data_IF_699810037498
#
_entry.id   IF_699810037498
#
_cell.length_a   1.000
_cell.length_b   1.000
_cell.length_c   1.000
_cell.angle_alpha   90.00
_cell.angle_beta   90.00
_cell.angle_gamma   90.00
#
_symmetry.space_group_name_H-M   'P 1'
#
loop_
_entity.id
_entity.type
_entity.pdbx_description
1 polymer ?
#
# COMPACT_ATOMS: atom_id res chain seq x y z
N UNK A 1 -8.51 3.49 10.62
CA UNK A 1 -7.12 2.81 11.24
C UNK A 1 -6.73 1.74 10.46
N UNK A 2 -5.14 1.86 9.60
CA UNK A 2 -4.76 0.93 8.66
C UNK A 2 -4.07 -0.33 9.06
N UNK A 3 -4.43 -1.22 8.45
CA UNK A 3 -3.42 -2.01 9.18
C UNK A 3 -2.27 -2.26 8.13
N UNK A 4 -1.05 -2.45 8.32
CA UNK A 4 -0.24 -1.98 7.36
C UNK A 4 0.03 -3.72 7.48
N UNK A 5 1.12 -3.95 5.77
CA UNK A 5 1.76 -5.33 5.81
C UNK A 5 3.70 -5.18 5.30
N UNK A 6 3.89 -6.48 5.83
CA UNK A 6 5.58 -6.31 5.17
C UNK A 6 5.22 -7.88 4.46
N UNK A 7 5.85 -7.71 3.07
CA UNK A 7 5.90 -8.90 1.91
C UNK A 7 7.51 -9.39 1.77
N UNK A 8 7.84 -10.10 2.83
CA UNK A 8 9.19 -10.81 2.64
C UNK A 8 9.32 -11.26 1.05
N UNK A 9 8.36 -12.13 0.62
CA UNK A 9 8.63 -12.15 -0.81
C UNK A 9 9.55 -11.01 -1.55
N UNK A 10 8.65 -9.76 -2.01
CA UNK A 10 8.75 -9.38 -2.25
C UNK A 10 9.86 -8.13 -1.68
N UNK A 11 10.43 -8.49 -0.33
CA UNK A 11 11.46 -7.63 0.26
C UNK A 11 10.97 -6.27 0.59
N UNK A 12 9.87 -5.91 0.42
CA UNK A 12 8.95 -5.03 1.02
C UNK A 12 8.97 -4.88 2.77
N UNK A 13 10.05 -4.57 3.11
CA UNK A 13 10.42 -4.91 4.80
C UNK A 13 11.09 -3.43 5.16
N UNK A 14 11.08 -3.35 6.09
CA UNK A 14 12.24 -2.17 6.78
C UNK A 14 11.37 -0.83 6.53
N UNK A 15 10.39 -0.20 6.55
CA UNK A 15 10.23 0.97 6.56
C UNK A 15 9.05 1.01 5.37
N UNK A 16 9.04 -0.01 4.20
CA UNK A 16 8.58 -0.32 3.34
C UNK A 16 7.19 -1.45 3.31
N UNK A 17 6.17 -0.76 3.04
CA UNK A 17 4.58 -1.53 3.91
C UNK A 17 3.47 -1.82 2.60
N UNK A 18 2.41 -2.47 2.52
CA UNK A 18 1.78 -2.41 1.54
C UNK A 18 -0.10 -2.66 2.70
N UNK A 19 -0.75 -2.14 1.94
CA UNK A 19 -1.75 -1.98 2.08
C UNK A 19 -2.62 -3.34 2.59
N UNK A 20 -3.75 -3.83 3.02
CA UNK A 20 -4.61 -5.54 3.28
C UNK A 20 -5.14 -5.18 2.37
N UNK A 21 -5.24 -4.74 1.04
CA UNK A 21 -5.72 -4.62 -0.66
C UNK A 21 -5.07 -5.30 -1.07
N UNK A 22 -3.71 -4.84 -1.35
CA UNK A 22 -2.40 -5.40 -1.86
C UNK A 22 -1.89 -6.60 -1.19
N UNK A 23 -2.22 -6.96 0.25
CA UNK A 23 -1.75 -7.95 0.56
C UNK A 23 -2.29 -9.14 0.30
N UNK A 24 -3.62 -8.71 -0.06
CA UNK A 24 -4.61 -9.99 -0.49
C UNK A 24 -4.89 -10.20 -2.33
N UNK A 25 -4.57 -9.07 -3.02
CA UNK A 25 -4.63 -9.39 -4.68
C UNK A 25 -2.79 -9.32 -5.01
N UNK A 26 -2.13 -8.29 -4.74
CA UNK A 26 -0.51 -7.74 -5.54
C UNK A 26 0.02 -8.89 -4.77
N UNK A 27 0.13 -9.06 -3.55
CA UNK A 27 0.88 -9.92 -2.75
C UNK A 27 0.00 -11.05 -2.15
N UNK A 28 -0.81 -11.88 -3.00
CA UNK A 28 -2.10 -13.06 -2.69
C UNK A 28 -0.44 -14.23 -2.83
N UNK A 29 -0.18 -15.08 -1.98
CA UNK A 29 0.28 -16.41 -2.01
C UNK A 29 2.06 -15.71 -1.57
N UNK A 30 2.13 -14.42 -1.03
CA UNK A 30 3.38 -14.52 -0.84
C UNK A 30 3.44 -14.33 0.45
N UNK A 31 4.76 -14.51 1.36
CA UNK A 31 5.17 -14.19 2.68
C UNK A 31 4.91 -13.12 3.25
N UNK A 32 3.83 -12.79 3.93
CA UNK A 32 3.22 -11.61 4.51
C UNK A 32 3.08 -11.83 6.28
N UNK A 33 4.14 -10.80 6.60
CA UNK A 33 3.86 -10.41 8.31
C UNK A 33 3.20 -9.15 8.57
N UNK A 34 2.14 -9.36 9.12
CA UNK A 34 1.59 -7.91 10.05
C UNK A 34 2.93 -6.80 10.41
N UNK A 35 3.01 -5.84 10.02
CA UNK A 35 3.61 -4.65 10.43
C UNK A 35 2.92 -3.85 11.23
N UNK A 36 3.51 -2.78 11.54
CA UNK A 36 3.19 -1.78 12.45
C UNK A 36 1.70 -0.78 12.38
N UNK A 37 0.98 -0.73 13.59
CA UNK A 37 -0.31 -0.25 13.11
C UNK A 37 0.31 1.14 13.07
N UNK A 38 -0.34 2.08 11.98
CA UNK A 38 0.23 3.60 11.88
C UNK A 38 -0.70 4.13 10.60
N UNK A 39 -0.30 5.41 10.21
CA UNK A 39 -0.47 6.46 9.36
C UNK A 39 0.31 6.10 8.34
N UNK A 40 0.40 4.90 7.10
CA UNK A 40 1.46 4.81 6.68
C UNK A 40 0.44 4.75 4.99
N UNK A 41 1.57 4.99 4.03
CA UNK A 41 0.88 4.71 2.24
C UNK A 41 1.63 3.24 2.13
N UNK A 42 0.85 3.03 1.08
CA UNK A 42 1.35 1.55 0.27
C UNK A 42 1.99 1.76 -0.50
N UNK A 43 3.53 1.03 -0.13
CA UNK A 43 4.09 1.29 -1.53
C UNK A 43 4.32 0.48 -2.46
N UNK A 44 3.35 -0.35 -2.89
CA UNK A 44 2.88 -1.55 -4.05
C UNK A 44 2.35 -0.44 -4.87
N UNK A 45 1.20 0.48 -4.69
CA UNK A 45 0.53 1.52 -5.88
C UNK A 45 1.71 2.48 -6.17
N UNK A 46 2.30 2.79 -5.43
CA UNK A 46 3.45 4.20 -5.73
C UNK A 46 4.79 3.06 -6.69
N UNK A 47 5.17 1.77 -6.66
CA UNK A 47 6.09 1.29 -7.89
C UNK A 47 5.24 1.60 -9.25
N UNK A 48 6.36 1.69 -10.02
CA UNK A 48 6.19 2.03 -11.69
C UNK A 48 5.91 0.92 -12.83
N UNK A 49 6.63 -0.20 -11.98
CA UNK A 49 6.57 -1.72 -12.79
C UNK A 49 5.38 -2.18 -13.09
N UNK A 50 4.36 -1.03 -12.72
CA UNK A 50 2.84 -2.11 -13.17
C UNK A 50 2.41 -3.34 -11.94
N UNK A 51 3.33 -3.95 -10.86
CA UNK A 51 2.87 -4.83 -10.62
C UNK A 51 1.43 -5.19 -9.85
N UNK A 52 1.18 -3.68 -9.26
CA UNK A 52 0.26 -3.16 -8.51
C UNK A 52 -1.19 -3.28 -8.99
N UNK A 53 -1.60 -4.21 -8.82
CA UNK A 53 -3.40 -4.32 -9.87
C UNK A 53 -4.58 -3.75 -9.23
N UNK A 54 -4.27 -2.79 -7.64
CA UNK A 54 -5.10 -1.72 -6.92
C UNK A 54 -5.43 -0.74 -7.35
N UNK A 55 -4.28 0.04 -8.06
CA UNK A 55 -4.10 0.95 -8.22
C UNK A 55 -5.30 1.97 -9.35
N UNK A 56 -5.78 2.68 -8.37
CA UNK A 56 -6.08 4.38 -9.19
C UNK A 56 -5.13 4.90 -9.90
N UNK A 57 -5.14 5.35 -11.23
CA UNK A 57 -3.39 5.79 -11.73
C UNK A 57 -3.63 7.39 -11.03
N UNK A 58 -2.68 8.00 -10.96
CA UNK A 58 -2.49 9.62 -10.70
C UNK A 58 -0.98 9.69 -11.72
N UNK A 59 -0.94 9.46 -12.78
CA UNK A 59 0.11 9.93 -13.62
C UNK A 59 -0.07 11.23 -13.24
N UNK A 60 1.10 11.96 -12.75
CA UNK A 60 0.56 13.87 -12.49
C UNK A 60 1.96 14.02 -11.36
N UNK A 61 3.02 14.57 -11.76
CA UNK A 61 4.39 15.42 -11.14
C UNK A 61 3.50 16.57 -11.47
N UNK A 62 3.77 17.55 -10.03
CA UNK A 62 3.78 18.88 -9.52
C UNK A 62 2.76 19.58 -8.95
N UNK A 63 3.11 19.08 -7.49
CA UNK A 63 2.43 20.64 -6.42
C UNK A 63 1.22 20.53 -5.99
N UNK A 64 1.78 20.62 -4.59
CA UNK A 64 0.66 20.62 -3.33
C UNK A 64 0.20 19.56 -2.98
N UNK A 65 0.97 19.42 -1.66
CA UNK A 65 0.55 18.53 0.12
C UNK A 65 -0.57 19.37 0.55
N UNK A 66 -2.03 18.29 0.00
CA UNK A 66 -3.02 18.52 0.34
C UNK A 66 -3.63 16.71 0.52
N UNK A 67 -2.70 16.88 1.78
CA UNK A 67 -4.05 16.23 2.98
C UNK A 67 -4.67 15.64 2.68
N UNK A 68 -5.30 14.37 1.96
CA UNK A 68 -5.79 13.54 1.07
C UNK A 68 -5.37 11.80 0.95
N UNK A 69 -4.40 11.51 0.78
CA UNK A 69 -3.77 10.11 0.83
C UNK A 69 -3.98 9.35 2.16
N UNK A 70 -5.12 9.55 2.54
CA UNK A 70 -5.40 8.87 3.84
C UNK A 70 -6.85 8.19 3.28
N UNK A 71 -6.95 8.24 2.64
CA UNK A 71 -9.07 7.45 1.93
C UNK A 71 -8.90 6.61 1.11
N UNK A 72 -8.07 6.45 0.32
CA UNK A 72 -8.57 5.10 -0.08
C UNK A 72 -8.00 3.49 0.19
N UNK A 73 -7.54 3.12 1.39
CA UNK A 73 -7.53 2.28 2.92
C UNK A 73 -8.48 1.77 3.73
N UNK A 74 -9.25 3.53 4.01
CA UNK A 74 -10.22 3.53 5.16
C UNK A 74 -11.99 3.09 5.07
N UNK A 75 -12.02 3.13 3.98
CA UNK A 75 -13.50 2.55 3.37
C UNK A 75 -13.65 1.04 3.56
N UNK A 76 -13.25 0.05 4.28
CA UNK A 76 -13.92 -1.33 4.13
C UNK A 76 -13.57 -1.47 5.32
N UNK A 77 -13.65 -1.25 6.78
CA UNK A 77 -13.96 -1.52 7.82
C UNK A 77 -15.66 -1.03 8.20
N UNK A 78 -16.67 -2.01 7.86
CA UNK A 78 -18.25 -1.60 8.56
C UNK A 78 -18.03 -1.24 10.06
#
# INVERSE_FOLDING_TARGET
MADTYHCHTCKMVDGVGVCTVCAKVCHKDHEISYAKYGSFFCDCGAKEDGSCQVRPNTSGHHGKRTTAVTLACKSFHH
#
